data_IF_924478424169
#
_entry.id   IF_924478424169
#
_cell.length_a   1.000
_cell.length_b   1.000
_cell.length_c   1.000
_cell.angle_alpha   90.00
_cell.angle_beta   90.00
_cell.angle_gamma   90.00
#
_symmetry.space_group_name_H-M   'P 1'
#
loop_
_entity.id
_entity.type
_entity.pdbx_description
1 polymer ?
#
# COMPACT_ATOMS: atom_id res chain seq x y z
N UNK A 1 -28.32 -9.19 0.56
CA UNK A 1 -28.77 -9.73 -0.48
C UNK A 1 -29.96 -8.59 -0.78
N UNK A 2 -30.43 -8.81 -1.86
CA UNK A 2 -31.17 -7.48 -2.55
C UNK A 2 -32.85 -8.10 -2.27
N UNK A 3 -33.45 -9.46 -1.81
CA UNK A 3 -34.30 -9.95 -1.25
C UNK A 3 -34.09 -10.84 -0.17
N UNK A 4 -35.35 -11.38 0.57
CA UNK A 4 -35.41 -12.33 1.75
C UNK A 4 -35.81 -13.77 1.43
N UNK A 5 -36.01 -13.74 0.16
CA UNK A 5 -35.95 -15.26 -0.54
C UNK A 5 -35.33 -15.49 -1.85
N UNK A 6 -35.26 -16.91 -2.12
CA UNK A 6 -34.92 -16.56 -3.43
C UNK A 6 -35.82 -16.52 -4.96
N UNK A 7 -36.91 -16.75 -4.48
CA UNK A 7 -38.29 -16.07 -5.71
C UNK A 7 -38.51 -14.83 -5.86
N UNK A 8 -37.68 -13.86 -4.72
CA UNK A 8 -38.06 -12.49 -4.76
C UNK A 8 -36.93 -12.15 -5.12
N UNK A 9 -35.36 -12.72 -5.26
CA UNK A 9 -34.20 -11.81 -5.62
C UNK A 9 -34.13 -12.28 -7.17
N UNK A 10 -34.03 -10.82 -7.35
CA UNK A 10 -33.72 -10.11 -8.76
C UNK A 10 -32.29 -10.58 -9.56
N UNK A 11 -31.07 -10.64 -8.65
CA UNK A 11 -30.25 -10.79 -8.91
C UNK A 11 -29.85 -11.90 -7.83
N UNK A 12 -29.20 -13.27 -8.19
CA UNK A 12 -28.63 -14.28 -7.17
C UNK A 12 -26.65 -14.36 -7.78
N UNK A 13 -26.20 -14.04 -6.22
CA UNK A 13 -24.62 -14.49 -6.71
C UNK A 13 -24.29 -15.79 -6.31
N UNK A 14 -23.44 -16.11 -6.99
CA UNK A 14 -22.92 -17.62 -6.78
C UNK A 14 -21.48 -17.48 -6.38
N UNK A 15 -21.02 -18.59 -5.20
CA UNK A 15 -19.49 -18.63 -4.63
C UNK A 15 -19.47 -20.26 -4.94
N UNK A 16 -18.41 -20.07 -6.20
CA UNK A 16 -17.66 -21.13 -6.63
C UNK A 16 -16.35 -21.69 -5.88
N UNK A 17 -16.21 -22.90 -5.07
CA UNK A 17 -14.63 -23.10 -4.63
C UNK A 17 -14.39 -25.07 -4.75
N UNK A 18 -13.20 -24.84 -4.84
CA UNK A 18 -12.52 -26.15 -5.15
C UNK A 18 -12.39 -26.90 -3.84
N UNK A 19 -12.38 -26.45 -2.67
CA UNK A 19 -12.92 -27.11 -1.27
C UNK A 19 -13.64 -27.75 -1.03
N UNK A 20 -13.28 -29.18 -0.30
CA UNK A 20 -14.14 -29.98 0.26
C UNK A 20 -14.91 -29.83 0.76
N UNK A 21 -16.62 -30.46 0.31
CA UNK A 21 -18.06 -29.67 0.80
C UNK A 21 -18.33 -29.86 2.57
N UNK A 22 -17.50 -30.36 3.29
CA UNK A 22 -17.30 -30.74 4.14
C UNK A 22 -16.88 -29.28 5.26
N UNK A 23 -15.94 -28.91 4.77
CA UNK A 23 -15.28 -27.26 5.21
C UNK A 23 -15.68 -26.02 4.92
N UNK A 24 -17.07 -26.21 3.36
CA UNK A 24 -17.62 -25.22 3.09
C UNK A 24 -19.01 -24.86 4.10
N UNK A 25 -18.78 -24.00 5.43
CA UNK A 25 -19.99 -23.68 5.83
C UNK A 25 -20.29 -22.24 5.50
N UNK A 26 -21.71 -22.11 5.87
CA UNK A 26 -21.82 -20.53 5.54
C UNK A 26 -21.10 -19.37 6.33
N UNK A 27 -20.89 -19.60 7.46
CA UNK A 27 -19.45 -18.98 7.92
C UNK A 27 -18.05 -18.71 7.98
N UNK A 28 -17.57 -20.16 6.82
CA UNK A 28 -16.34 -20.57 6.14
C UNK A 28 -16.35 -19.03 5.00
N UNK A 29 -17.59 -19.55 4.53
CA UNK A 29 -17.51 -18.58 2.89
C UNK A 29 -17.43 -17.34 3.40
N UNK A 30 -18.63 -16.57 4.19
CA UNK A 30 -18.40 -15.04 4.34
C UNK A 30 -17.34 -15.14 5.47
N UNK A 31 -16.61 -15.60 5.69
CA UNK A 31 -15.06 -15.21 6.30
C UNK A 31 -14.05 -15.25 5.23
N UNK A 32 -13.94 -16.12 4.64
CA UNK A 32 -12.79 -16.09 3.60
C UNK A 32 -13.12 -15.41 2.28
N UNK A 33 -14.27 -15.23 1.49
CA UNK A 33 -14.68 -14.01 0.84
C UNK A 33 -14.71 -12.56 1.48
N UNK A 34 -15.34 -12.67 2.61
CA UNK A 34 -14.62 -11.54 3.07
C UNK A 34 -13.38 -10.32 2.90
N UNK A 35 -12.49 -11.22 2.62
CA UNK A 35 -10.81 -11.08 2.70
C UNK A 35 -10.25 -10.75 1.60
N UNK A 36 -11.27 -10.57 0.20
CA UNK A 36 -11.30 -10.64 -0.87
C UNK A 36 -11.63 -8.78 -1.38
N UNK A 37 -11.60 -8.21 -0.46
CA UNK A 37 -11.86 -6.90 0.24
C UNK A 37 -10.56 -6.05 0.07
N UNK A 38 -10.04 -6.68 0.60
CA UNK A 38 -8.35 -5.98 0.78
C UNK A 38 -7.46 -5.86 -0.32
N UNK A 39 -8.04 -6.09 -1.50
CA UNK A 39 -7.66 -6.07 -2.53
C UNK A 39 -8.38 -4.71 -3.04
N UNK A 40 -9.15 -4.44 -2.67
CA UNK A 40 -10.57 -3.06 -3.55
C UNK A 40 -9.51 -2.06 -2.42
N UNK A 41 -9.21 -2.17 -1.08
CA UNK A 41 -8.85 -1.14 0.23
C UNK A 41 -6.93 -1.08 -0.47
N UNK A 42 -6.54 -2.37 -1.09
CA UNK A 42 -4.83 -1.67 -1.20
C UNK A 42 -5.18 -0.51 -2.68
N UNK A 43 -5.87 -1.48 -4.12
CA UNK A 43 -6.08 -0.09 -4.52
C UNK A 43 -6.16 0.96 -4.68
N UNK A 44 -7.44 1.28 -3.90
CA UNK A 44 -7.52 3.00 -3.78
C UNK A 44 -6.43 3.72 -2.60
N UNK A 45 -6.09 2.73 -1.94
CA UNK A 45 -4.64 3.38 -0.67
C UNK A 45 -3.56 3.83 -1.79
N UNK A 46 -3.02 2.50 -2.84
CA UNK A 46 -1.67 2.27 -3.87
C UNK A 46 -2.31 3.97 -4.73
N UNK A 47 -3.81 3.95 -5.42
CA UNK A 47 -3.43 4.81 -6.21
C UNK A 47 -3.76 6.07 -5.48
N UNK A 48 -4.71 6.88 -4.02
CA UNK A 48 -4.39 7.62 -3.65
C UNK A 48 -3.28 8.70 -3.48
N UNK A 49 -2.58 7.42 -2.86
CA UNK A 49 -1.41 8.26 -1.77
C UNK A 49 -0.16 7.65 -2.39
N UNK A 50 0.10 6.76 -2.62
CA UNK A 50 1.54 6.17 -3.57
C UNK A 50 2.06 6.17 -4.97
N UNK A 51 0.98 7.34 -5.43
CA UNK A 51 0.95 7.66 -7.19
C UNK A 51 0.96 6.49 -8.16
N UNK A 52 0.17 5.38 -7.74
CA UNK A 52 0.07 4.28 -8.90
C UNK A 52 -0.62 4.66 -10.01
N UNK A 53 -1.32 5.97 -9.80
CA UNK A 53 -2.12 6.02 -10.85
C UNK A 53 -1.23 7.83 -11.74
N UNK A 54 -0.19 7.84 -11.02
CA UNK A 54 1.09 8.85 -11.02
C UNK A 54 2.05 8.31 -12.72
N UNK A 55 2.30 7.19 -12.68
CA UNK A 55 2.94 6.87 -13.94
C UNK A 55 2.86 7.46 -14.82
N UNK A 56 3.90 8.22 -15.40
CA UNK A 56 4.10 9.32 -16.64
C UNK A 56 4.87 8.49 -17.72
N UNK A 57 5.10 6.81 -17.52
CA UNK A 57 6.53 6.34 -18.17
C UNK A 57 5.88 5.64 -19.18
N UNK A 58 5.74 5.63 -20.65
CA UNK A 58 5.26 4.97 -21.69
C UNK A 58 5.57 3.10 -21.94
N UNK A 59 6.78 3.09 -21.37
CA UNK A 59 7.90 2.03 -21.87
C UNK A 59 7.46 1.03 -20.41
N UNK A 60 7.15 -0.74 -20.99
CA UNK A 60 6.67 -1.54 -20.31
C UNK A 60 7.48 -1.89 -19.38
N UNK A 61 8.64 -1.63 -19.02
CA UNK A 61 9.86 -1.95 -17.78
C UNK A 61 9.61 -1.42 -16.93
N UNK A 62 9.90 0.11 -17.17
CA UNK A 62 9.46 0.98 -16.78
C UNK A 62 8.20 1.54 -15.63
N UNK A 63 7.20 0.70 -16.37
CA UNK A 63 6.05 0.78 -16.12
C UNK A 63 6.13 -0.52 -14.60
N UNK A 64 6.45 -1.33 -15.24
CA UNK A 64 6.89 -3.09 -13.86
C UNK A 64 7.68 -2.50 -13.27
N UNK A 65 8.27 -1.46 -13.26
CA UNK A 65 9.21 -1.09 -11.79
C UNK A 65 8.70 -0.44 -11.36
N UNK A 66 8.36 0.50 -11.66
CA UNK A 66 6.94 1.73 -10.87
C UNK A 66 6.14 0.96 -10.44
N UNK A 67 5.57 -0.23 -10.84
CA UNK A 67 4.56 -1.11 -9.56
C UNK A 67 5.19 -2.05 -8.91
N UNK A 68 6.39 -2.23 -8.98
CA UNK A 68 6.90 -3.31 -8.03
C UNK A 68 7.24 -2.22 -6.86
N UNK A 69 7.68 -1.09 -7.21
CA UNK A 69 8.59 0.35 -6.33
C UNK A 69 6.96 0.19 -4.81
N UNK A 70 5.92 1.04 -5.70
CA UNK A 70 4.44 1.06 -5.32
C UNK A 70 4.44 -0.06 -4.13
N UNK A 71 4.30 -1.59 -4.89
CA UNK A 71 3.95 -2.57 -4.09
C UNK A 71 4.82 -3.04 -2.94
N UNK A 72 6.07 -2.61 -3.20
CA UNK A 72 7.02 -2.82 -1.69
C UNK A 72 6.80 -1.72 -1.12
N UNK A 73 6.65 -0.51 -1.98
CA UNK A 73 6.34 0.67 -0.18
C UNK A 73 5.19 0.04 0.31
N UNK A 74 4.15 -0.24 -0.07
CA UNK A 74 2.29 -0.47 0.75
C UNK A 74 3.08 -1.81 1.72
N UNK A 75 3.75 -2.62 1.29
CA UNK A 75 3.39 -4.10 1.53
C UNK A 75 5.03 -3.20 2.96
N UNK A 76 5.51 -2.95 2.64
CA UNK A 76 6.17 -2.22 3.94
C UNK A 76 6.12 -1.30 5.00
N UNK A 77 4.88 -0.33 4.14
CA UNK A 77 4.46 0.24 5.35
C UNK A 77 3.38 -0.26 5.79
N UNK A 78 2.63 -0.97 5.26
CA UNK A 78 1.72 -2.04 5.80
C UNK A 78 1.82 -2.86 7.36
N UNK A 79 3.55 -3.56 6.64
CA UNK A 79 4.21 -4.49 7.70
C UNK A 79 4.35 -4.07 9.15
N UNK A 80 5.08 -2.29 8.84
CA UNK A 80 5.45 -1.34 9.52
C UNK A 80 4.43 -1.15 10.94
N UNK A 81 3.11 -1.00 9.67
CA UNK A 81 1.65 -0.42 11.08
C UNK A 81 1.87 -1.51 11.43
N UNK A 82 1.37 -3.04 11.27
CA UNK A 82 0.83 -4.27 12.10
C UNK A 82 1.58 -4.61 12.50
N UNK A 83 3.21 -4.68 12.85
CA UNK A 83 3.98 -4.91 13.71
C UNK A 83 4.60 -3.54 14.63
N UNK A 84 3.94 -2.50 14.64
CA UNK A 84 3.83 -1.14 15.43
C UNK A 84 5.95 -0.64 15.13
N UNK A 85 6.12 -0.68 14.35
CA UNK A 85 7.65 -0.62 14.25
C UNK A 85 7.49 1.25 13.86
N UNK A 86 6.76 1.43 12.92
CA UNK A 86 6.69 3.62 13.51
C UNK A 86 6.21 3.94 14.09
N UNK A 87 5.30 3.49 15.17
CA UNK A 87 4.75 3.90 16.35
C UNK A 87 6.01 4.28 17.20
N UNK A 88 6.62 3.54 17.49
CA UNK A 88 7.11 3.46 18.80
C UNK A 88 8.54 4.21 18.51
N UNK A 89 8.83 4.60 17.11
CA UNK A 89 9.84 6.30 17.18
C UNK A 89 9.48 7.43 16.54
N UNK A 90 8.40 7.06 16.05
CA UNK A 90 8.14 8.30 14.53
C UNK A 90 6.93 8.77 14.97
N UNK A 91 5.84 8.26 16.19
CA UNK A 91 4.28 8.55 16.34
C UNK A 91 3.94 9.03 17.85
N UNK A 92 3.68 9.84 18.73
CA UNK A 92 3.00 9.28 19.59
C UNK A 92 1.48 9.09 20.12
N UNK A 93 0.75 8.97 19.04
CA UNK A 93 -0.29 8.58 18.29
C UNK A 93 -0.34 7.64 17.93
N UNK A 94 -1.46 6.55 18.32
CA UNK A 94 -1.93 5.79 17.70
C UNK A 94 -2.23 5.80 16.21
N UNK A 95 -1.61 4.97 15.15
CA UNK A 95 -1.85 5.08 13.89
C UNK A 95 -3.10 3.96 13.50
N UNK A 96 -4.18 4.49 13.40
CA UNK A 96 -5.30 3.51 12.96
C UNK A 96 -5.73 3.15 11.69
N UNK A 97 -4.73 4.63 10.80
CA UNK A 97 -5.46 4.40 9.39
C UNK A 97 -3.96 4.09 8.43
N UNK A 98 -4.21 3.24 7.27
CA UNK A 98 -2.53 3.56 6.59
C UNK A 98 -2.24 5.02 6.31
N UNK A 99 -2.95 6.36 6.23
CA UNK A 99 -2.59 7.73 6.02
C UNK A 99 -1.78 7.74 7.16
N UNK A 100 -2.12 7.57 8.32
CA UNK A 100 -1.21 7.95 9.38
C UNK A 100 0.14 7.04 9.47
N UNK A 101 -0.05 5.66 8.92
CA UNK A 101 1.21 5.34 9.03
C UNK A 101 2.30 5.49 8.04
N UNK A 102 1.28 5.84 6.93
CA UNK A 102 2.23 6.60 5.32
C UNK A 102 2.99 7.56 6.16
N UNK A 103 1.99 8.60 7.12
CA UNK A 103 2.44 10.17 7.75
C UNK A 103 3.80 10.17 8.56
N UNK A 104 3.06 8.81 9.06
CA UNK A 104 4.68 8.39 10.37
C UNK A 104 5.86 7.97 9.46
N UNK A 105 5.47 7.37 8.76
CA UNK A 105 6.53 6.68 7.83
C UNK A 105 7.27 7.59 6.38
N UNK A 106 6.65 9.03 6.11
CA UNK A 106 7.18 9.76 5.83
C UNK A 106 8.11 10.86 6.41
N UNK A 107 7.64 10.98 7.55
CA UNK A 107 8.36 11.93 8.52
C UNK A 107 9.91 10.82 8.85
N UNK A 108 9.57 9.53 9.47
CA UNK A 108 11.00 8.88 9.59
C UNK A 108 11.88 8.87 8.02
N UNK A 109 11.48 9.37 7.15
CA UNK A 109 12.20 9.29 5.92
C UNK A 109 12.88 10.62 6.04
N UNK A 110 12.31 11.39 5.78
CA UNK A 110 12.58 13.17 6.00
C UNK A 110 14.10 13.25 7.22
N UNK A 111 13.75 12.71 8.18
CA UNK A 111 14.39 12.66 9.18
C UNK A 111 15.77 12.18 8.30
N UNK A 112 15.76 10.93 8.84
CA UNK A 112 16.76 10.02 8.42
C UNK A 112 17.49 10.73 6.94
N UNK A 113 16.68 11.46 6.09
CA UNK A 113 17.15 11.58 4.66
C UNK A 113 18.05 13.32 5.09
N UNK A 114 17.57 13.78 6.16
CA UNK A 114 18.29 14.93 5.98
C UNK A 114 19.57 14.43 7.16
N UNK A 115 19.71 13.58 7.98
CA UNK A 115 20.87 13.18 8.60
C UNK A 115 21.80 12.49 7.86
N UNK A 116 21.45 11.90 6.78
CA UNK A 116 22.27 11.61 5.36
C UNK A 116 22.72 12.68 4.48
N UNK A 117 21.57 13.51 4.36
CA UNK A 117 22.54 14.82 3.63
C UNK A 117 23.47 15.62 4.17
N UNK A 118 23.17 15.90 5.77
CA UNK A 118 24.40 16.53 6.07
C UNK A 118 25.58 15.95 6.28
N UNK A 119 25.42 14.37 6.10
CA UNK A 119 26.84 13.77 6.14
C UNK A 119 27.80 13.47 4.99
N UNK A 120 26.27 13.59 3.65
CA UNK A 120 26.69 12.57 2.42
C UNK A 120 26.84 14.68 1.35
N UNK A 121 26.69 15.74 1.85
CA UNK A 121 26.50 16.68 1.05
C UNK A 121 27.71 16.82 -0.06
N UNK A 122 28.88 16.61 -0.08
CA UNK A 122 30.13 16.32 -1.11
C UNK A 122 28.99 15.48 -2.33
N UNK A 123 29.01 14.27 -1.46
CA UNK A 123 28.47 13.07 -2.63
C UNK A 123 27.10 13.46 -3.56
N UNK A 124 25.97 14.29 -2.81
CA UNK A 124 25.00 14.99 -2.98
C UNK A 124 25.15 16.15 -3.96
N UNK A 125 25.85 16.95 -3.85
CA UNK A 125 26.76 18.34 -4.15
C UNK A 125 27.37 17.47 -5.95
N UNK A 126 28.37 16.59 -5.96
CA UNK A 126 28.97 15.88 -7.20
C UNK A 126 27.69 15.10 -7.80
N UNK A 127 26.06 14.65 -7.30
CA UNK A 127 25.57 13.87 -8.09
C UNK A 127 24.71 15.35 -8.57
N UNK A 128 24.42 16.17 -8.20
CA UNK A 128 23.93 17.63 -8.76
C UNK A 128 24.57 17.93 -9.57
N UNK A 129 26.12 18.25 -9.98
CA UNK A 129 26.58 18.75 -10.68
C UNK A 129 26.72 17.71 -12.09
N UNK A 130 27.15 16.54 -11.71
CA UNK A 130 26.55 15.78 -13.19
C UNK A 130 25.37 15.99 -13.72
N UNK A 131 24.53 16.03 -13.06
CA UNK A 131 23.10 16.64 -13.43
C UNK A 131 22.99 17.94 -14.19
N UNK A 132 24.19 18.30 -14.18
CA UNK A 132 23.73 20.07 -15.15
C UNK A 132 23.84 20.91 -14.04
N UNK A 133 23.18 20.62 -12.65
CA UNK A 133 22.44 21.72 -11.78
C UNK A 133 23.81 21.80 -10.26
N UNK A 134 24.13 23.42 -10.70
CA UNK A 134 25.01 23.95 -9.65
C UNK A 134 24.22 24.40 -8.35
N UNK A 135 24.57 24.00 -7.11
CA UNK A 135 24.11 24.38 -6.26
C UNK A 135 24.97 26.19 -5.55
N UNK A 136 24.57 27.12 -5.69
CA UNK A 136 24.83 28.15 -5.46
C UNK A 136 25.14 28.15 -3.79
#
# INVERSE_FOLDING_TARGET
MNASSWEEATDIDYFITNVQAEKVTPQWVVETYSQRNWVEVFYREAKGWLGLREYRVREKESLLRHFILVFCAYTFILWHHLTGGLQRRWANKPLETFTDALEAFRTAMSFRFFTWLTQNIDVFSAHKAALGYIWA
#
